data_IF_705518838656
#
_entry.id   IF_705518838656
#
_cell.length_a   1.000
_cell.length_b   1.000
_cell.length_c   1.000
_cell.angle_alpha   90.00
_cell.angle_beta   90.00
_cell.angle_gamma   90.00
#
_symmetry.space_group_name_H-M   'P 1'
#
loop_
_entity.id
_entity.type
_entity.pdbx_description
1 polymer ?
#
# COMPACT_ATOMS: atom_id res chain seq x y z
N UNK A 1 -24.50 -0.20 -14.15
CA UNK A 1 -23.02 -0.70 -13.89
C UNK A 1 -22.57 -1.81 -13.73
N UNK A 2 -21.93 -2.34 -14.42
CA UNK A 2 -21.56 -3.75 -13.88
C UNK A 2 -20.76 -3.43 -12.44
N UNK A 3 -20.63 -4.32 -11.75
CA UNK A 3 -20.46 -4.82 -10.57
C UNK A 3 -18.90 -6.28 -10.71
N UNK A 4 -18.43 -5.69 -9.42
CA UNK A 4 -17.22 -6.79 -9.71
C UNK A 4 -16.88 -6.84 -8.08
N UNK A 5 -16.75 -8.14 -7.30
CA UNK A 5 -16.93 -8.76 -6.20
C UNK A 5 -15.32 -8.88 -5.34
N UNK A 6 -14.99 -8.77 -4.70
CA UNK A 6 -13.25 -9.29 -3.96
C UNK A 6 -14.05 -9.46 -2.63
N UNK A 7 -13.46 -10.78 -1.95
CA UNK A 7 -13.44 -10.96 -0.56
C UNK A 7 -12.55 -10.18 0.26
N UNK A 8 -12.42 -9.75 1.54
CA UNK A 8 -11.76 -8.93 2.48
C UNK A 8 -12.20 -9.22 3.71
N UNK A 9 -11.21 -9.45 4.42
CA UNK A 9 -11.41 -9.45 5.95
C UNK A 9 -11.07 -7.67 6.54
N UNK A 10 -11.73 -7.16 7.11
CA UNK A 10 -11.61 -6.22 7.50
C UNK A 10 -11.47 -5.98 9.11
N UNK A 11 -10.51 -7.16 9.50
CA UNK A 11 -9.40 -6.88 10.52
C UNK A 11 -8.48 -7.40 9.80
N UNK A 12 -8.31 -7.15 8.91
CA UNK A 12 -6.65 -7.10 8.04
C UNK A 12 -6.66 -5.60 7.49
N UNK A 13 -6.45 -4.86 8.03
CA UNK A 13 -6.35 -3.56 7.69
C UNK A 13 -5.19 -3.41 6.18
N UNK A 14 -4.03 -4.20 5.54
CA UNK A 14 -3.58 -4.16 4.75
C UNK A 14 -4.51 -4.80 3.55
N UNK A 15 -5.40 -5.25 3.66
CA UNK A 15 -6.54 -5.95 2.86
C UNK A 15 -7.38 -4.63 2.56
N UNK A 16 -7.84 -4.09 3.44
CA UNK A 16 -8.67 -2.75 3.91
C UNK A 16 -7.82 -1.57 2.54
N UNK A 17 -6.74 -1.28 3.21
CA UNK A 17 -6.19 -0.38 2.34
C UNK A 17 -5.96 -0.71 1.04
N UNK A 18 -5.68 -1.92 0.51
CA UNK A 18 -5.89 -2.56 -1.09
C UNK A 18 -7.19 -2.64 -1.53
N UNK A 19 -8.40 -2.90 -1.08
CA UNK A 19 -9.66 -2.04 -1.76
C UNK A 19 -9.34 -1.04 -1.87
N UNK A 20 -8.64 -0.06 -1.78
CA UNK A 20 -8.47 1.45 -1.62
C UNK A 20 -7.51 1.61 -3.12
N UNK A 21 -6.24 0.71 -2.96
CA UNK A 21 -5.84 0.47 -3.62
C UNK A 21 -5.83 0.27 -5.25
N UNK A 22 -7.01 -0.76 -4.85
CA UNK A 22 -7.77 -1.66 -6.17
C UNK A 22 -8.77 -0.55 -7.26
N UNK A 23 -9.33 0.62 -6.20
CA UNK A 23 -10.14 1.81 -6.67
C UNK A 23 -9.09 2.41 -7.49
N UNK A 24 -8.40 2.85 -7.10
CA UNK A 24 -7.39 3.98 -7.43
C UNK A 24 -6.27 3.60 -8.88
N UNK A 25 -6.00 2.04 -8.31
CA UNK A 25 -5.19 1.34 -9.46
C UNK A 25 -6.15 1.91 -10.61
N UNK A 26 -7.56 0.87 -10.76
CA UNK A 26 -8.17 0.61 -12.06
C UNK A 26 -8.61 2.01 -12.19
N UNK A 27 -9.24 3.01 -11.23
CA UNK A 27 -9.18 4.70 -12.35
C UNK A 27 -8.42 4.88 -13.30
N UNK A 28 -6.70 4.88 -12.60
CA UNK A 28 -5.93 5.33 -13.37
C UNK A 28 -5.70 4.77 -14.45
N UNK A 29 -5.80 3.17 -14.27
CA UNK A 29 -5.89 2.18 -15.47
C UNK A 29 -6.93 2.62 -16.68
N UNK A 30 -7.80 1.88 -16.42
CA UNK A 30 -9.26 1.97 -17.07
C UNK A 30 -9.99 3.31 -17.47
N UNK A 31 -9.01 4.13 -16.96
CA UNK A 31 -9.80 5.83 -16.86
C UNK A 31 -11.25 6.26 -17.21
N UNK A 32 -11.65 5.42 -15.66
CA UNK A 32 -13.62 5.51 -15.84
C UNK A 32 -13.34 5.65 -14.21
N UNK A 33 -14.77 6.27 -13.82
CA UNK A 33 -14.91 6.79 -12.27
C UNK A 33 -15.42 4.91 -11.66
N UNK A 34 -15.28 5.00 -10.68
CA UNK A 34 -15.40 3.52 -9.91
C UNK A 34 -15.64 3.98 -8.50
N UNK A 35 -16.75 3.74 -8.20
CA UNK A 35 -17.64 3.65 -6.88
C UNK A 35 -17.46 2.41 -6.56
N UNK A 36 -17.07 2.42 -4.91
CA UNK A 36 -16.83 1.44 -4.06
C UNK A 36 -17.96 1.60 -3.02
N UNK A 37 -18.11 -0.26 -2.23
CA UNK A 37 -18.34 -0.08 -0.65
C UNK A 37 -18.04 -1.16 -0.26
N UNK A 38 -18.31 -1.19 1.19
CA UNK A 38 -18.07 -2.86 1.99
C UNK A 38 -19.85 -3.49 2.02
N UNK A 39 -19.26 -4.65 1.74
CA UNK A 39 -21.12 -5.35 1.91
C UNK A 39 -20.78 -6.64 3.07
N UNK A 40 -20.84 -6.33 4.05
CA UNK A 40 -20.97 -7.56 5.58
C UNK A 40 -22.86 -6.98 6.42
N UNK A 41 -22.76 -8.71 6.97
CA UNK A 41 -23.84 -8.76 7.64
C UNK A 41 -23.05 -8.64 9.58
N UNK A 42 -23.81 -7.52 10.05
CA UNK A 42 -23.76 -7.30 11.53
C UNK A 42 -22.38 -7.07 11.90
N UNK A 43 -22.08 -7.96 12.89
CA UNK A 43 -20.69 -8.11 13.23
C UNK A 43 -19.80 -8.73 12.21
N UNK A 44 -20.08 -9.36 11.07
CA UNK A 44 -19.24 -10.24 10.19
C UNK A 44 -18.17 -9.28 10.21
N UNK A 45 -16.51 -10.04 9.91
CA UNK A 45 -15.92 -9.13 9.45
C UNK A 45 -14.96 -9.78 8.41
N UNK A 46 -15.14 -10.77 8.12
CA UNK A 46 -15.11 -11.36 6.99
C UNK A 46 -16.38 -10.73 5.93
N UNK A 47 -16.34 -9.98 5.00
CA UNK A 47 -16.91 -9.13 3.79
C UNK A 47 -16.81 -9.49 2.73
N UNK A 48 -17.36 -8.57 1.65
CA UNK A 48 -17.29 -8.49 0.23
C UNK A 48 -16.76 -6.73 0.17
N UNK A 49 -15.98 -6.59 -0.61
CA UNK A 49 -15.90 -5.31 -1.20
C UNK A 49 -16.27 -5.14 -2.64
N UNK A 50 -17.38 -4.16 -2.93
CA UNK A 50 -18.02 -4.29 -3.85
C UNK A 50 -17.38 -3.18 -5.19
N UNK A 51 -17.22 -3.00 -6.17
CA UNK A 51 -16.55 -2.27 -7.30
C UNK A 51 -17.73 -2.12 -8.38
N UNK A 52 -18.61 -0.62 -8.73
CA UNK A 52 -19.01 -0.42 -9.70
C UNK A 52 -17.97 0.22 -10.95
N UNK A 53 -18.38 0.32 -11.98
CA UNK A 53 -17.42 1.19 -12.76
C UNK A 53 -18.56 1.54 -14.52
N UNK A 54 -18.42 2.40 -14.53
CA UNK A 54 -18.93 2.88 -15.81
C UNK A 54 -19.00 1.94 -16.73
N UNK A 55 -17.83 1.54 -16.87
CA UNK A 55 -17.44 1.28 -18.35
C UNK A 55 -17.87 -0.65 -18.17
N UNK A 56 -18.05 -1.34 -19.40
CA UNK A 56 -17.89 -2.32 -19.24
C UNK A 56 -16.35 -3.01 -19.39
N UNK A 57 -15.85 -2.84 -18.43
CA UNK A 57 -14.23 -3.61 -18.36
C UNK A 57 -14.32 -4.00 -16.61
N UNK A 58 -13.60 -5.21 -16.62
CA UNK A 58 -12.93 -5.86 -15.41
C UNK A 58 -12.06 -5.04 -14.77
N UNK A 59 -12.41 -4.17 -13.99
CA UNK A 59 -11.30 -3.31 -13.23
C UNK A 59 -10.18 -4.63 -12.33
N UNK A 60 -10.57 -5.15 -11.82
CA UNK A 60 -9.74 -6.32 -11.29
C UNK A 60 -8.87 -7.07 -12.26
N UNK A 61 -9.46 -7.35 -13.11
CA UNK A 61 -8.67 -8.27 -14.30
C UNK A 61 -7.69 -7.03 -14.85
N UNK A 62 -7.80 -5.92 -14.59
CA UNK A 62 -7.34 -5.05 -15.64
C UNK A 62 -5.61 -4.84 -14.71
N UNK A 63 -6.21 -4.26 -13.59
CA UNK A 63 -4.87 -3.99 -12.22
C UNK A 63 -4.40 -4.97 -11.96
N UNK A 64 -4.77 -6.32 -12.35
CA UNK A 64 -3.64 -7.42 -12.02
C UNK A 64 -2.80 -7.62 -13.74
N UNK A 65 -3.77 -7.47 -14.66
CA UNK A 65 -2.97 -7.78 -15.36
C UNK A 65 -1.84 -6.43 -16.08
N UNK A 66 -2.15 -5.26 -15.51
CA UNK A 66 -1.23 -3.93 -15.54
C UNK A 66 -0.26 -4.12 -14.48
N UNK A 67 -0.30 -5.16 -13.08
CA UNK A 67 1.17 -5.29 -12.37
C UNK A 67 1.93 -6.69 -12.64
N UNK A 68 1.07 -7.72 -13.42
CA UNK A 68 1.89 -8.65 -14.42
C UNK A 68 2.65 -7.96 -15.42
N UNK A 69 2.49 -6.98 -16.14
CA UNK A 69 3.60 -6.61 -17.34
C UNK A 69 4.18 -5.26 -16.81
N UNK A 70 4.01 -4.76 -15.35
CA UNK A 70 4.25 -3.47 -15.09
C UNK A 70 6.16 -3.61 -14.51
N UNK A 71 6.77 -2.61 -14.94
CA UNK A 71 7.95 -2.55 -14.10
C UNK A 71 8.19 -1.60 -13.45
N UNK A 72 9.34 -1.21 -11.90
CA UNK A 72 9.23 -0.60 -11.35
C UNK A 72 10.48 0.28 -11.59
N UNK A 73 10.42 1.56 -11.92
CA UNK A 73 11.21 2.16 -12.24
C UNK A 73 11.64 3.72 -10.67
N UNK A 74 12.65 3.94 -10.28
CA UNK A 74 12.80 4.88 -9.35
C UNK A 74 12.81 6.23 -10.19
N UNK A 75 12.38 7.35 -9.82
CA UNK A 75 12.02 8.37 -9.83
C UNK A 75 13.31 9.66 -8.86
N UNK A 76 14.22 9.82 -9.65
CA UNK A 76 15.18 10.81 -8.74
C UNK A 76 14.79 12.27 -9.24
N UNK A 77 14.69 12.81 -8.63
CA UNK A 77 14.47 14.42 -8.80
C UNK A 77 15.61 15.51 -9.36
N UNK A 78 15.94 16.13 -10.30
CA UNK A 78 16.06 17.19 -10.60
C UNK A 78 15.75 18.00 -10.12
N UNK A 79 16.47 18.77 -8.92
CA UNK A 79 16.53 20.01 -8.27
C UNK A 79 16.23 21.18 -9.42
N UNK A 80 14.86 21.92 -9.36
CA UNK A 80 14.97 23.36 -10.41
C UNK A 80 15.35 24.10 -9.33
N UNK A 81 15.65 24.52 -8.54
CA UNK A 81 16.30 25.52 -7.62
C UNK A 81 17.43 25.10 -7.04
N UNK A 82 18.40 23.71 -7.59
CA UNK A 82 19.36 23.99 -6.99
C UNK A 82 20.33 22.71 -8.42
N UNK A 83 20.92 22.95 -8.98
CA UNK A 83 22.14 22.64 -9.47
C UNK A 83 23.17 22.46 -8.32
N UNK A 84 22.71 22.41 -6.94
CA UNK A 84 23.81 22.63 -6.24
C UNK A 84 23.40 21.78 -4.85
N UNK A 85 21.96 20.91 -4.71
CA UNK A 85 21.74 20.08 -3.49
C UNK A 85 21.84 18.45 -3.63
N UNK A 86 21.64 17.91 -5.00
CA UNK A 86 22.79 17.08 -5.73
C UNK A 86 24.01 17.01 -5.41
N UNK A 87 24.60 17.75 -4.15
CA UNK A 87 25.86 17.91 -4.05
C UNK A 87 26.72 17.30 -4.85
N UNK A 88 27.91 17.64 -6.28
CA UNK A 88 28.32 16.95 -6.98
C UNK A 88 29.26 16.28 -6.15
N UNK A 89 28.87 14.35 -6.63
CA UNK A 89 28.98 13.70 -5.55
C UNK A 89 27.71 12.80 -5.12
N UNK A 90 27.07 13.19 -4.94
CA UNK A 90 25.54 12.83 -4.41
C UNK A 90 25.47 11.30 -4.96
N UNK A 91 25.37 10.28 -3.95
CA UNK A 91 24.88 9.13 -4.68
C UNK A 91 23.67 8.42 -4.47
N UNK A 92 23.05 9.18 -4.33
CA UNK A 92 21.87 8.83 -4.42
C UNK A 92 21.58 8.11 -6.05
N UNK A 93 21.21 6.66 -5.60
CA UNK A 93 21.02 5.50 -6.45
C UNK A 93 20.14 4.30 -6.23
N UNK A 94 19.65 3.52 -6.39
CA UNK A 94 18.68 2.20 -6.60
C UNK A 94 19.98 1.64 -7.09
N UNK A 95 21.03 1.53 -7.92
CA UNK A 95 21.62 0.64 -8.09
C UNK A 95 21.97 -0.53 -7.25
N UNK A 96 22.49 -0.51 -6.88
CA UNK A 96 22.77 -1.29 -5.44
C UNK A 96 21.50 -2.39 -5.58
N UNK A 97 20.54 -2.14 -5.61
CA UNK A 97 19.20 -3.03 -5.70
C UNK A 97 18.63 -3.42 -6.67
N UNK A 98 19.51 -2.61 -8.15
CA UNK A 98 19.17 -3.42 -9.61
C UNK A 98 17.43 -3.59 -9.61
N UNK A 99 17.24 -1.65 -9.26
CA UNK A 99 16.27 -1.12 -9.77
C UNK A 99 16.31 -0.24 -11.12
N UNK A 100 15.74 -0.19 -11.76
CA UNK A 100 15.68 1.28 -12.57
C UNK A 100 15.45 2.81 -12.46
N UNK A 101 16.14 3.44 -12.76
CA UNK A 101 16.01 5.05 -12.14
C UNK A 101 15.81 5.72 -13.78
N UNK A 102 15.24 6.58 -13.27
CA UNK A 102 14.73 7.73 -14.09
C UNK A 102 15.06 9.09 -13.34
N UNK A 103 15.98 10.02 -14.18
CA UNK A 103 16.19 11.48 -13.79
C UNK A 103 15.04 12.07 -14.00
N UNK A 104 14.32 13.01 -13.26
CA UNK A 104 12.79 14.07 -13.56
C UNK A 104 13.20 15.54 -13.66
N UNK A 105 12.88 15.78 -14.69
CA UNK A 105 13.25 17.50 -14.72
C UNK A 105 11.87 18.11 -14.00
N UNK A 106 10.98 17.22 -13.76
CA UNK A 106 9.39 18.04 -12.98
C UNK A 106 9.27 17.88 -11.34
N UNK A 107 9.21 18.96 -11.23
CA UNK A 107 8.78 18.69 -9.82
C UNK A 107 7.87 17.99 -9.88
N UNK A 108 7.40 16.71 -10.08
CA UNK A 108 6.53 15.51 -9.70
C UNK A 108 6.12 15.85 -8.40
N UNK A 109 4.44 15.69 -8.70
CA UNK A 109 4.03 16.10 -7.25
C UNK A 109 3.82 16.00 -6.37
N UNK A 110 5.35 16.04 -5.67
CA UNK A 110 6.33 15.68 -4.56
C UNK A 110 5.85 16.94 -3.80
N UNK A 111 5.69 17.51 -3.05
CA UNK A 111 5.78 18.60 -2.21
C UNK A 111 6.93 18.20 -0.83
N UNK A 112 7.40 16.77 -1.03
CA UNK A 112 8.79 16.21 0.25
C UNK A 112 10.03 17.07 -0.14
N UNK A 113 10.75 17.19 0.90
CA UNK A 113 11.78 17.50 0.93
C UNK A 113 12.70 16.80 -0.32
N UNK A 114 13.67 16.97 -1.09
CA UNK A 114 15.13 16.32 -1.94
C UNK A 114 14.89 15.03 -1.03
N UNK A 115 14.80 13.79 -1.06
CA UNK A 115 15.24 12.75 -0.38
C UNK A 115 16.62 12.73 -0.12
N UNK A 116 16.99 12.81 1.73
CA UNK A 116 18.06 12.79 1.76
C UNK A 116 19.08 10.84 1.62
N UNK A 117 18.04 10.40 1.36
CA UNK A 117 18.10 8.40 1.26
C UNK A 117 17.43 7.89 -0.16
N UNK A 118 18.71 6.73 -1.05
CA UNK A 118 17.72 6.65 -1.39
C UNK A 118 16.74 5.25 -1.38
N UNK A 119 16.63 5.30 -0.21
CA UNK A 119 15.29 4.35 0.23
C UNK A 119 13.77 4.91 0.62
N UNK A 120 14.08 6.49 0.32
CA UNK A 120 13.12 7.47 0.94
C UNK A 120 12.84 7.85 -1.03
N UNK A 121 13.29 7.33 -1.76
CA UNK A 121 13.21 7.86 -3.32
C UNK A 121 11.58 7.02 -4.03
N UNK A 122 10.74 8.37 -4.71
CA UNK A 122 9.63 7.75 -5.13
C UNK A 122 9.74 6.74 -5.88
N UNK A 123 8.51 5.77 -6.75
CA UNK A 123 8.60 4.74 -7.39
C UNK A 123 7.55 4.75 -8.31
N UNK A 124 8.12 5.05 -10.05
CA UNK A 124 6.81 4.58 -10.75
C UNK A 124 6.53 3.48 -11.28
N UNK A 125 5.42 2.77 -11.40
CA UNK A 125 4.96 1.47 -11.93
C UNK A 125 4.73 1.92 -13.39
N UNK A 126 5.10 1.34 -14.17
CA UNK A 126 5.18 1.60 -15.59
C UNK A 126 4.64 0.02 -16.57
N UNK A 127 4.23 0.07 -17.14
CA UNK A 127 3.14 -0.14 -18.41
C UNK A 127 3.72 0.49 -19.97
N UNK A 128 3.25 -0.46 -21.01
CA UNK A 128 3.67 0.57 -22.03
C UNK A 128 1.71 1.63 -21.87
N UNK A 129 1.33 1.38 -21.89
CA UNK A 129 0.30 1.87 -21.81
C UNK A 129 -0.65 2.71 -20.32
N UNK A 130 -0.43 2.87 -19.55
CA UNK A 130 -0.21 3.63 -17.74
C UNK A 130 0.77 3.38 -17.06
N UNK A 131 0.62 4.43 -15.80
CA UNK A 131 1.51 4.45 -15.06
C UNK A 131 0.78 4.86 -13.74
N UNK A 132 1.69 4.48 -12.95
CA UNK A 132 1.14 4.43 -11.33
C UNK A 132 2.24 4.78 -10.05
N UNK A 133 2.13 5.99 -9.77
CA UNK A 133 3.24 6.23 -8.77
C UNK A 133 2.88 6.19 -7.36
N UNK A 134 4.25 5.86 -6.72
CA UNK A 134 4.22 5.41 -5.20
C UNK A 134 5.25 6.02 -4.15
N UNK A 135 4.46 6.97 -3.67
CA UNK A 135 5.46 7.74 -2.51
C UNK A 135 4.85 7.92 -1.47
N UNK A 136 3.83 7.18 -0.85
CA UNK A 136 3.40 7.55 0.16
C UNK A 136 4.24 7.55 1.91
N UNK A 137 5.28 6.71 1.25
CA UNK A 137 6.30 6.97 2.61
C UNK A 137 7.31 7.95 2.45
N UNK A 138 7.17 9.08 1.78
CA UNK A 138 7.86 10.18 1.36
C UNK A 138 6.84 11.27 2.02
N UNK A 139 5.57 11.08 2.79
CA UNK A 139 4.46 11.82 3.44
C UNK A 139 5.47 12.39 4.89
N UNK A 140 4.46 13.71 4.98
CA UNK A 140 4.79 13.65 6.64
C UNK A 140 4.31 14.92 6.87
N UNK A 141 3.77 15.07 8.38
CA UNK A 141 2.72 16.17 8.57
C UNK A 141 2.99 17.18 8.38
N UNK A 142 4.20 17.52 9.01
CA UNK A 142 4.92 19.42 8.43
C UNK A 142 5.07 19.44 7.00
N UNK A 143 4.97 18.31 6.09
CA UNK A 143 5.41 18.77 4.47
C UNK A 143 3.70 19.06 3.87
N UNK A 144 3.06 17.84 4.05
CA UNK A 144 1.76 17.39 3.45
C UNK A 144 0.50 17.73 3.95
N UNK A 145 0.81 17.80 5.32
CA UNK A 145 -0.56 18.00 6.59
C UNK A 145 -0.84 15.83 6.45
N UNK A 146 -0.31 15.46 5.80
CA UNK A 146 -0.68 14.25 5.70
C UNK A 146 -0.07 13.30 6.76
N UNK A 147 -0.07 12.21 7.49
CA UNK A 147 0.52 11.21 8.12
C UNK A 147 1.38 10.03 7.34
N UNK A 148 2.42 10.02 7.65
CA UNK A 148 3.00 9.15 6.92
C UNK A 148 2.90 7.84 6.77
N UNK A 149 2.06 7.13 7.86
CA UNK A 149 2.01 6.18 8.55
C UNK A 149 2.89 4.86 8.07
N UNK A 150 4.18 5.52 8.42
CA UNK A 150 5.35 4.45 7.74
C UNK A 150 5.51 3.07 8.55
N UNK A 151 5.44 2.18 7.26
CA UNK A 151 5.34 0.60 7.82
C UNK A 151 6.86 0.33 7.79
N UNK A 152 7.13 -0.17 6.35
CA UNK A 152 8.73 -0.33 6.37
C UNK A 152 9.33 0.24 5.16
N UNK A 153 8.10 0.86 3.95
CA UNK A 153 9.35 1.28 2.76
C UNK A 153 9.89 3.11 3.48
N UNK A 154 10.71 3.26 2.86
CA UNK A 154 11.25 4.07 4.00
C UNK A 154 12.39 4.15 4.82
N UNK A 155 12.55 3.08 4.96
CA UNK A 155 13.34 2.42 6.14
C UNK A 155 14.33 0.92 5.76
N UNK A 156 15.25 0.94 6.91
CA UNK A 156 16.30 0.00 6.91
C UNK A 156 17.05 -0.12 5.71
N UNK A 157 17.55 0.98 4.82
CA UNK A 157 18.49 1.16 3.82
C UNK A 157 18.07 0.02 2.59
N UNK A 158 16.69 -0.26 2.42
CA UNK A 158 15.78 -1.25 1.24
C UNK A 158 14.71 0.00 0.79
N UNK A 159 15.20 0.27 -0.43
CA UNK A 159 14.16 1.10 -0.83
C UNK A 159 12.94 1.04 -1.47
N UNK A 160 11.86 1.68 -1.27
CA UNK A 160 10.07 1.61 -1.69
C UNK A 160 10.45 1.06 -2.82
N UNK A 161 11.24 1.15 -3.82
CA UNK A 161 11.03 1.16 -5.27
C UNK A 161 12.11 -0.92 -5.48
N UNK A 162 12.45 -0.82 -4.40
CA UNK A 162 13.30 -2.41 -4.53
C UNK A 162 11.65 -3.52 -4.05
N UNK A 163 11.53 -2.89 -3.10
CA UNK A 163 10.30 -3.70 -2.39
C UNK A 163 8.92 -3.70 -3.87
N UNK A 164 8.69 -2.73 -4.26
CA UNK A 164 7.66 -3.01 -5.39
C UNK A 164 8.12 -3.77 -6.50
N UNK A 165 9.48 -3.20 -6.77
CA UNK A 165 10.06 -4.57 -8.01
C UNK A 165 10.33 -5.77 -7.49
N UNK A 166 10.21 -6.25 -6.40
CA UNK A 166 10.31 -7.45 -5.99
C UNK A 166 9.00 -8.17 -6.02
N UNK A 167 8.05 -7.28 -5.60
CA UNK A 167 6.64 -8.01 -5.71
C UNK A 167 6.14 -7.67 -7.00
N UNK A 168 6.08 -6.88 -7.72
CA UNK A 168 5.98 -7.13 -9.22
C UNK A 168 6.96 -8.49 -10.34
N UNK A 169 8.10 -9.02 -9.99
CA UNK A 169 8.45 -10.21 -10.31
C UNK A 169 7.87 -11.05 -9.97
N UNK A 170 7.24 -10.92 -8.80
CA UNK A 170 6.59 -12.34 -7.91
C UNK A 170 5.09 -12.66 -9.01
N UNK A 171 4.43 -11.88 -9.57
CA UNK A 171 3.09 -11.33 -9.96
C UNK A 171 3.73 -12.11 -11.59
N UNK A 172 4.84 -11.14 -12.10
CA UNK A 172 5.19 -11.34 -13.48
C UNK A 172 5.13 -13.11 -13.45
N UNK A 173 5.64 -13.50 -12.56
CA UNK A 173 6.07 -15.15 -12.30
C UNK A 173 4.91 -16.25 -12.17
N UNK A 174 3.76 -15.53 -11.88
CA UNK A 174 2.37 -16.34 -11.66
C UNK A 174 2.07 -16.70 -12.69
N UNK A 175 1.85 -18.83 -13.10
CA UNK A 175 0.85 -19.27 -13.99
C UNK A 175 -0.33 -18.71 -14.39
N UNK A 176 -0.59 -19.04 -14.92
CA UNK A 176 -2.31 -18.65 -15.67
C UNK A 176 -3.31 -19.07 -14.70
N UNK A 177 -3.54 -19.53 -14.14
CA UNK A 177 -4.33 -20.40 -12.67
C UNK A 177 -4.41 -19.58 -11.83
N UNK A 178 -3.08 -18.95 -11.13
CA UNK A 178 -2.47 -17.74 -9.90
C UNK A 178 -3.19 -16.55 -10.31
N UNK A 179 -3.09 -16.47 -11.95
CA UNK A 179 -3.56 -15.22 -12.47
C UNK A 179 -5.16 -15.06 -12.38
N UNK A 180 -5.90 -16.21 -13.15
CA UNK A 180 -7.07 -16.42 -12.57
C UNK A 180 -7.92 -16.17 -11.62
N UNK A 181 -6.87 -16.55 -10.38
CA UNK A 181 -7.14 -16.80 -8.76
C UNK A 181 -6.82 -15.52 -8.56
N UNK A 182 -5.94 -14.82 -8.78
CA UNK A 182 -5.73 -13.25 -8.23
C UNK A 182 -6.84 -12.07 -8.72
N UNK A 183 -7.50 -12.69 -9.65
CA UNK A 183 -8.62 -11.63 -10.54
C UNK A 183 -9.55 -12.08 -9.73
N UNK A 184 -10.07 -13.10 -9.43
CA UNK A 184 -10.91 -13.57 -8.51
C UNK A 184 -10.85 -13.04 -6.86
N UNK A 185 -10.48 -13.20 -6.12
CA UNK A 185 -9.35 -13.42 -5.06
C UNK A 185 -8.32 -12.69 -4.87
N UNK A 186 -7.83 -11.43 -5.03
CA UNK A 186 -6.34 -11.01 -5.33
C UNK A 186 -5.59 -10.82 -3.87
N UNK A 187 -6.28 -11.26 -3.00
CA UNK A 187 -5.88 -10.93 -1.45
C UNK A 187 -5.45 -12.79 -0.77
N UNK A 188 -6.13 -13.29 -1.82
CA UNK A 188 -5.75 -14.38 -1.33
C UNK A 188 -4.67 -15.57 -2.16
N UNK A 189 -3.88 -14.98 -3.16
CA UNK A 189 -3.04 -15.05 -3.53
C UNK A 189 -1.36 -14.88 -3.20
N UNK A 190 -0.97 -16.42 -2.24
CA UNK A 190 0.42 -16.13 -1.41
C UNK A 190 1.22 -17.08 -2.01
N UNK A 191 2.16 -16.09 -2.13
CA UNK A 191 3.71 -16.78 -2.62
C UNK A 191 4.51 -16.83 -1.57
N UNK A 192 6.00 -17.50 -1.55
CA UNK A 192 7.56 -17.28 -0.76
C UNK A 192 7.96 -15.79 -1.25
N UNK A 193 8.15 -15.11 -0.38
CA UNK A 193 8.49 -13.73 -0.68
C UNK A 193 9.49 -13.24 0.45
N UNK A 194 10.59 -13.08 -0.22
CA UNK A 194 11.67 -12.40 1.13
C UNK A 194 11.46 -11.16 1.98
N UNK A 195 10.91 -10.17 0.70
CA UNK A 195 10.90 -8.49 1.39
C UNK A 195 8.65 -7.96 0.95
N UNK A 196 8.59 -7.51 1.83
CA UNK A 196 7.61 -6.64 1.92
C UNK A 196 7.38 -5.56 2.29
N UNK A 197 6.31 -4.53 1.77
CA UNK A 197 5.70 -3.06 2.85
C UNK A 197 5.59 -2.89 4.38
N UNK A 198 5.20 -4.51 4.30
CA UNK A 198 4.41 -4.75 5.64
C UNK A 198 3.15 -4.47 6.26
N UNK A 199 2.04 -4.41 5.23
CA UNK A 199 0.70 -4.21 4.95
C UNK A 199 -0.11 -5.59 5.40
N UNK A 200 0.49 -6.54 5.27
CA UNK A 200 -0.34 -7.94 5.45
C UNK A 200 0.38 -8.72 6.31
N UNK A 201 -0.04 -8.71 7.79
CA UNK A 201 0.01 -8.81 9.02
C UNK A 201 0.31 -10.46 9.03
N UNK A 202 -0.85 -11.27 8.18
CA UNK A 202 -0.35 -12.49 8.11
C UNK A 202 0.64 -12.88 7.75
N UNK A 203 1.96 -12.42 6.77
CA UNK A 203 3.31 -12.55 6.93
C UNK A 203 4.01 -12.30 7.73
N UNK A 204 3.73 -10.91 8.78
CA UNK A 204 4.60 -10.60 9.25
C UNK A 204 4.67 -10.68 10.78
N UNK A 205 6.14 -10.80 11.19
CA UNK A 205 5.97 -11.02 12.65
C UNK A 205 6.38 -10.32 13.67
N UNK A 206 6.71 -10.00 14.43
CA UNK A 206 7.60 -9.60 16.10
C UNK A 206 7.80 -10.35 16.79
N UNK A 207 8.78 -10.18 16.48
CA UNK A 207 10.01 -11.44 17.57
C UNK A 207 9.12 -11.40 18.60
N UNK A 208 8.37 -12.96 18.76
CA UNK A 208 7.66 -13.29 19.99
C UNK A 208 8.93 -13.16 20.76
N UNK A 209 8.85 -12.48 22.35
CA UNK A 209 10.03 -12.63 23.05
C UNK A 209 10.42 -14.71 23.63
N UNK A 210 9.82 -15.04 23.17
CA UNK A 210 10.12 -16.27 23.19
C UNK A 210 11.42 -16.67 22.43
N UNK A 211 12.49 -15.60 21.46
CA UNK A 211 13.37 -15.64 20.62
C UNK A 211 13.30 -16.47 19.54
N UNK A 212 12.23 -16.11 19.19
CA UNK A 212 11.90 -16.43 17.78
C UNK A 212 11.64 -15.56 16.10
N UNK A 213 13.28 -16.05 15.67
CA UNK A 213 13.55 -15.06 14.29
C UNK A 213 13.23 -15.92 13.13
N UNK A 214 12.03 -15.86 12.04
CA UNK A 214 12.82 -16.58 10.61
C UNK A 214 14.16 -16.39 10.02
N UNK A 215 14.53 -15.29 10.46
CA UNK A 215 16.51 -14.85 9.65
C UNK A 215 17.05 -15.80 10.55
N UNK A 216 16.72 -16.84 11.61
CA UNK A 216 17.98 -17.84 12.19
C UNK A 216 17.32 -18.72 12.10
N UNK A 217 16.39 -19.57 11.21
CA UNK A 217 16.17 -20.31 10.77
C UNK A 217 15.70 -20.67 9.37
N UNK A 218 16.65 -21.52 9.15
CA UNK A 218 16.90 -21.93 7.27
C UNK A 218 15.98 -22.44 6.90
N UNK A 219 15.14 -23.43 7.20
CA UNK A 219 14.14 -24.40 6.80
C UNK A 219 12.55 -23.57 6.91
N UNK A 220 12.94 -22.22 7.41
CA UNK A 220 11.31 -21.48 6.87
C UNK A 220 11.20 -20.53 6.11
N UNK A 221 10.24 -21.04 4.83
CA UNK A 221 9.70 -20.12 3.94
C UNK A 221 9.13 -19.14 4.34
N UNK A 222 9.53 -17.94 4.70
CA UNK A 222 7.78 -16.92 4.49
C UNK A 222 7.12 -16.65 3.74
N UNK A 223 5.84 -16.37 3.65
CA UNK A 223 4.99 -16.72 2.53
C UNK A 223 3.94 -15.65 3.00
N UNK A 224 3.97 -14.59 1.28
CA UNK A 224 3.36 -13.32 1.62
C UNK A 224 2.50 -12.71 0.25
N UNK A 225 1.94 -11.99 0.04
CA UNK A 225 0.95 -11.68 -0.41
C UNK A 225 1.03 -10.41 -1.34
N UNK A 226 1.86 -10.45 -2.49
CA UNK A 226 2.55 -9.41 -3.34
C UNK A 226 0.98 -8.55 -4.17
N UNK A 227 0.23 -8.71 -4.19
CA UNK A 227 -1.09 -8.11 -4.54
C UNK A 227 -1.34 -6.97 -3.72
N UNK A 228 -1.92 -7.48 -2.14
CA UNK A 228 -2.29 -6.67 -0.73
C UNK A 228 -1.27 -5.92 -0.77
N UNK A 229 -0.08 -6.07 -0.65
CA UNK A 229 1.33 -5.49 -0.59
C UNK A 229 1.20 -4.32 -1.21
N UNK A 230 1.11 -4.45 -2.31
CA UNK A 230 1.38 -3.03 -3.32
C UNK A 230 -0.17 -2.34 -3.65
N UNK A 231 -1.09 -3.14 -3.56
CA UNK A 231 -2.40 -2.35 -3.45
C UNK A 231 -2.42 -1.83 -2.61
N UNK A 232 -2.31 -1.67 -1.05
CA UNK A 232 -2.29 -1.21 -0.02
C UNK A 232 -0.78 0.12 0.11
N UNK A 233 -0.48 -0.01 -0.73
CA UNK A 233 0.63 1.02 -1.05
C UNK A 233 0.08 2.24 -1.66
N UNK A 234 -0.66 1.46 -2.60
CA UNK A 234 -1.64 2.55 -3.70
C UNK A 234 -2.36 3.07 -2.83
N UNK A 235 -3.34 2.38 -2.14
CA UNK A 235 -4.81 2.61 -1.55
C UNK A 235 -3.65 4.35 -0.25
N UNK A 236 -2.57 3.65 0.27
CA UNK A 236 -1.98 4.94 0.88
C UNK A 236 -1.31 6.11 0.06
N UNK A 237 -1.63 6.07 -0.94
CA UNK A 237 -0.94 7.32 -2.03
C UNK A 237 -2.06 8.47 -1.70
N UNK A 238 -3.30 8.49 -1.53
CA UNK A 238 -4.70 9.40 -1.89
C UNK A 238 -5.24 9.57 -0.23
N UNK A 239 -4.94 8.09 0.48
CA UNK A 239 -5.71 8.04 1.61
C UNK A 239 -4.78 7.69 2.86
N UNK A 240 -5.08 8.31 4.36
CA UNK A 240 -4.82 8.11 5.35
C UNK A 240 -5.33 7.33 6.41
N UNK A 241 -5.15 5.80 7.01
CA UNK A 241 -5.83 5.67 8.52
C UNK A 241 -5.78 7.01 9.28
N UNK A 242 -6.59 7.48 10.38
CA UNK A 242 -6.59 8.57 11.49
C UNK A 242 -5.55 7.74 12.60
N UNK A 243 -4.87 8.71 12.99
CA UNK A 243 -3.75 8.19 13.73
C UNK A 243 -4.48 8.46 15.39
N UNK A 244 -4.64 7.52 16.19
CA UNK A 244 -5.35 8.00 17.43
C UNK A 244 -5.44 8.74 18.14
N UNK A 245 -3.67 9.28 18.77
CA UNK A 245 -3.37 10.40 18.89
C UNK A 245 -2.02 11.12 18.55
N UNK A 246 -1.99 12.24 18.50
CA UNK A 246 -0.31 12.47 17.73
C UNK A 246 1.06 12.33 18.26
N UNK A 247 0.98 11.70 19.28
CA UNK A 247 1.99 11.69 20.25
C UNK A 247 2.08 9.74 19.90
N UNK A 248 1.31 8.92 19.80
CA UNK A 248 0.66 7.92 19.90
C UNK A 248 1.23 7.17 18.54
N UNK A 249 2.61 6.75 18.19
CA UNK A 249 3.21 6.03 16.88
C UNK A 249 2.88 4.80 16.47
N UNK A 250 1.62 3.64 17.65
CA UNK A 250 1.38 2.87 17.01
C UNK A 250 -0.04 2.77 17.07
N UNK A 251 -1.06 3.21 16.91
CA UNK A 251 -2.14 3.24 16.99
C UNK A 251 -2.63 3.99 15.98
N UNK A 252 -3.42 3.78 15.09
CA UNK A 252 -4.24 4.07 13.77
C UNK A 252 -5.49 3.58 14.01
N UNK A 253 -6.61 3.96 13.61
CA UNK A 253 -8.13 4.01 12.77
C UNK A 253 -8.58 3.90 11.59
N UNK A 254 -9.19 3.04 11.09
CA UNK A 254 -9.67 3.15 9.52
C UNK A 254 -11.14 3.02 9.33
N UNK A 255 -11.74 3.69 8.93
CA UNK A 255 -13.40 3.41 8.46
C UNK A 255 -13.59 2.78 6.99
N UNK A 256 -14.95 1.86 7.44
CA UNK A 256 -15.11 0.80 6.04
C UNK A 256 -17.15 1.53 6.08
N UNK A 257 -17.11 1.38 5.26
CA UNK A 257 -19.07 2.33 4.95
C UNK A 257 -19.64 1.04 3.72
N UNK A 258 -20.37 0.71 4.03
CA UNK A 258 -21.62 0.12 3.02
C UNK A 258 -21.97 0.80 1.56
N UNK A 259 -22.01 2.16 2.11
CA UNK A 259 -22.34 3.06 1.22
C UNK A 259 -21.48 2.90 -0.42
N UNK A 260 -21.97 2.63 -1.64
CA UNK A 260 -21.28 3.03 -2.63
C UNK A 260 -20.75 4.58 -2.38
N UNK A 261 -19.53 4.79 -2.48
CA UNK A 261 -18.86 5.88 -2.64
C UNK A 261 -17.80 6.01 -3.49
N UNK A 262 -17.59 7.08 -4.97
CA UNK A 262 -16.52 7.32 -5.39
C UNK A 262 -15.34 7.45 -4.71
N UNK A 263 -14.24 7.30 -5.27
CA UNK A 263 -12.75 7.33 -4.81
C UNK A 263 -13.07 8.64 -3.77
N UNK A 264 -12.95 9.92 -4.24
CA UNK A 264 -12.40 10.99 -3.32
C UNK A 264 -13.48 10.71 -2.19
N UNK A 265 -14.62 10.46 -1.83
CA UNK A 265 -15.02 10.04 -0.48
C UNK A 265 -14.71 8.82 0.44
N UNK A 266 -14.49 7.98 -0.31
CA UNK A 266 -13.53 6.68 -0.08
C UNK A 266 -12.14 7.03 0.94
N UNK A 267 -11.56 8.01 0.16
CA UNK A 267 -10.41 8.11 1.00
C UNK A 267 -11.04 8.55 2.48
N UNK A 268 -11.40 9.84 2.37
CA UNK A 268 -12.09 10.02 3.77
C UNK A 268 -12.50 9.22 4.87
N UNK A 269 -13.90 8.28 4.23
CA UNK A 269 -13.93 7.21 5.17
C UNK A 269 -12.39 6.21 5.60
N UNK A 270 -11.70 6.13 4.58
CA UNK A 270 -10.37 5.30 5.48
C UNK A 270 -9.71 6.02 6.36
N UNK A 271 -10.20 7.10 6.47
CA UNK A 271 -9.20 8.01 7.38
C UNK A 271 -10.22 8.14 9.00
N UNK A 272 -11.24 7.55 9.35
CA UNK A 272 -12.28 7.24 9.85
C UNK A 272 -12.72 8.82 10.22
N UNK A 273 -13.33 9.27 9.37
CA UNK A 273 -14.39 10.27 9.47
C UNK A 273 -15.36 10.14 9.04
N UNK A 274 -15.94 11.19 10.15
CA UNK A 274 -17.38 10.57 9.70
C UNK A 274 -17.81 11.52 8.76
N UNK A 275 -18.64 11.10 7.72
CA UNK A 275 -19.21 12.19 6.54
C UNK A 275 -20.68 11.59 6.39
N UNK A 276 -21.60 11.68 7.21
CA UNK A 276 -22.96 11.04 7.56
C UNK A 276 -23.31 9.74 6.93
N UNK A 277 -22.50 8.87 6.33
CA UNK A 277 -23.14 7.72 6.27
C UNK A 277 -22.70 6.34 6.93
N UNK A 278 -23.63 5.66 6.89
CA UNK A 278 -23.27 4.24 8.35
C UNK A 278 -21.64 3.71 7.94
N UNK A 279 -20.82 3.49 8.92
CA UNK A 279 -19.82 3.08 8.94
C UNK A 279 -19.06 2.47 9.80
N UNK A 280 -18.47 1.66 9.63
CA UNK A 280 -17.79 0.80 10.83
C UNK A 280 -16.11 1.56 11.05
N UNK A 281 -15.75 1.57 12.62
CA UNK A 281 -14.22 2.05 12.64
C UNK A 281 -13.69 0.88 13.19
N UNK A 282 -12.24 0.65 12.88
CA UNK A 282 -11.32 -0.16 13.44
C UNK A 282 -10.11 0.52 13.89
N UNK A 283 -9.71 0.09 15.36
CA UNK A 283 -8.18 0.62 15.49
C UNK A 283 -7.42 -0.49 15.03
N UNK A 284 -6.20 -0.46 14.43
CA UNK A 284 -4.89 -0.93 14.21
C UNK A 284 -4.08 -0.41 14.96
N UNK A 285 -3.41 -1.51 15.51
CA UNK A 285 -1.98 -2.05 16.31
C UNK A 285 -0.51 -2.24 15.45
N UNK A 286 -0.14 -1.43 15.83
CA UNK A 286 1.48 -1.67 15.11
C UNK A 286 2.60 -1.66 16.55
N UNK A 287 3.72 -2.37 15.89
CA UNK A 287 4.79 -2.42 17.00
C UNK A 287 6.11 -2.82 15.89
N UNK A 288 7.25 -3.06 16.86
CA UNK A 288 8.39 -2.82 15.87
C UNK A 288 9.03 -4.13 16.00
N UNK A 289 9.29 -4.31 14.91
CA UNK A 289 9.69 -5.62 14.25
C UNK A 289 11.09 -5.74 14.77
N UNK A 290 11.98 -4.62 14.77
CA UNK A 290 12.95 -4.82 15.57
C UNK A 290 13.67 -3.42 16.63
N UNK A 291 14.21 -2.69 16.65
CA UNK A 291 14.77 -1.56 17.44
C UNK A 291 13.43 -0.73 17.25
N UNK A 292 12.98 -0.02 18.61
CA UNK A 292 11.62 0.74 18.78
C UNK A 292 12.62 2.25 18.20
N UNK A 293 11.78 2.94 17.31
CA UNK A 293 12.30 3.96 16.34
C UNK A 293 12.95 4.08 15.31
N UNK A 294 13.60 2.66 14.97
CA UNK A 294 14.00 2.50 13.57
C UNK A 294 13.33 2.72 12.45
N UNK A 295 12.30 2.87 12.74
CA UNK A 295 10.86 4.02 11.67
C UNK A 295 10.65 2.71 10.77
N UNK A 296 10.91 1.25 11.22
CA UNK A 296 10.18 0.24 10.64
C UNK A 296 8.82 -0.42 11.48
N UNK A 297 8.09 -0.44 11.17
CA UNK A 297 6.34 -1.08 12.07
C UNK A 297 5.43 -1.92 10.76
N UNK A 298 5.16 -3.27 11.74
CA UNK A 298 4.26 -3.75 11.36
C UNK A 298 2.80 -3.90 11.98
N UNK A 299 1.82 -4.22 11.81
CA UNK A 299 0.69 -4.61 11.74
C UNK A 299 0.41 -5.78 12.87
N UNK A 300 0.08 -5.46 13.53
CA UNK A 300 0.05 -6.75 14.89
C UNK A 300 -1.56 -7.57 15.01
N UNK A 301 -2.47 -6.52 15.20
CA UNK A 301 -3.88 -6.80 15.37
C UNK A 301 -4.79 -5.59 14.32
N UNK A 302 -6.01 -5.59 14.64
CA UNK A 302 -6.83 -4.34 14.31
C UNK A 302 -8.37 -4.92 14.54
N UNK A 303 -9.11 -4.67 15.66
CA UNK A 303 -10.26 -4.58 16.29
C UNK A 303 -11.15 -3.44 15.91
N UNK A 304 -12.39 -4.27 15.86
CA UNK A 304 -13.33 -2.95 15.71
C UNK A 304 -13.61 -2.13 16.95
N UNK A 305 -13.93 -1.00 16.70
CA UNK A 305 -14.51 0.48 17.74
C UNK A 305 -15.64 0.15 18.17
N UNK A 306 -16.02 -0.59 18.93
CA UNK A 306 -17.68 -0.72 19.22
C UNK A 306 -18.24 0.76 19.84
N UNK A 307 -19.59 1.22 19.39
CA UNK A 307 -19.82 2.47 20.16
C UNK A 307 -20.17 2.74 21.70
N UNK A 308 -19.38 3.84 21.80
CA UNK A 308 -19.10 4.24 23.57
C UNK A 308 -20.78 4.04 23.71
N UNK A 309 -21.25 2.74 24.66
CA UNK A 309 -22.76 2.60 25.13
C UNK A 309 -22.66 3.78 26.03
#
# INVERSE_FOLDING_TARGET
MPEWSVPVDLRNPGQVFACRGLVEAAEAIVKAGIDSRFEYEGLATNAIFRLRCDEEIDPVGSVVAFFRDARAITLIPRDANAITLIPSGSTLSTAKWNVDSVICDTPFVSPSRVPSSPATLPVLLQTASATLQLDYWADGIQQRGRDNVKLWAGSGGYPGSALARDALKLIAAFPAAEIAAAVRDPFNVAVPMSSSFRFDWRRDYVPLEAGFSPNDHVDVTMVGFPLTELLAAIGLQNARPARVARRDKLRYRYGVSTEYLPSTLARVVLGAVDIGFPMRTFQMQLAWPGQENQGARCIIDAREELPSS
#
